data_IF_974527402209
#
_entry.id   IF_974527402209
#
_cell.length_a   1.000
_cell.length_b   1.000
_cell.length_c   1.000
_cell.angle_alpha   90.00
_cell.angle_beta   90.00
_cell.angle_gamma   90.00
#
_symmetry.space_group_name_H-M   'P 1'
#
loop_
_entity.id
_entity.type
_entity.pdbx_description
1 polymer ?
#
# COMPACT_ATOMS: atom_id res chain seq x y z
N UNK A 1 8.54 38.30 14.70
CA UNK A 1 8.34 37.05 14.29
C UNK A 1 6.95 36.67 14.06
N UNK A 2 6.04 37.52 14.43
CA UNK A 2 4.32 37.32 14.76
C UNK A 2 3.49 36.53 13.73
N UNK A 3 3.85 36.87 12.38
CA UNK A 3 3.30 36.73 11.35
C UNK A 3 3.16 35.31 10.52
N UNK A 4 4.38 35.20 10.92
CA UNK A 4 4.83 34.14 10.43
C UNK A 4 4.06 32.48 10.77
N UNK A 5 3.66 32.23 12.39
CA UNK A 5 3.13 30.99 12.47
C UNK A 5 1.64 31.08 11.43
N UNK A 6 0.64 32.32 12.02
CA UNK A 6 -0.35 32.36 11.25
C UNK A 6 -0.36 31.65 10.10
N UNK A 7 0.30 32.40 8.77
CA UNK A 7 0.51 32.17 7.63
C UNK A 7 0.38 30.63 7.73
N UNK A 8 1.95 29.99 8.09
CA UNK A 8 1.78 28.14 8.06
C UNK A 8 0.33 27.91 8.32
N UNK A 9 -0.16 28.03 9.51
CA UNK A 9 -1.71 27.83 9.81
C UNK A 9 -2.61 27.63 9.08
N UNK A 10 -2.82 28.51 8.09
CA UNK A 10 -3.43 28.95 7.26
C UNK A 10 -3.33 27.76 6.03
N UNK A 11 -2.14 27.36 5.47
CA UNK A 11 -2.00 26.43 4.69
C UNK A 11 -2.09 24.70 5.23
N UNK A 12 -2.00 24.65 6.98
CA UNK A 12 -2.10 23.75 6.96
C UNK A 12 -3.78 23.01 6.63
N UNK A 13 -4.64 23.19 6.89
CA UNK A 13 -6.05 22.57 6.27
C UNK A 13 -5.95 21.97 4.86
N UNK A 14 -5.22 22.49 4.32
CA UNK A 14 -4.67 21.81 2.56
C UNK A 14 -4.09 20.80 2.95
N UNK A 15 -3.16 20.93 3.12
CA UNK A 15 -1.84 20.73 3.32
C UNK A 15 -2.48 18.81 4.39
N UNK A 16 -3.27 19.12 5.05
CA UNK A 16 -3.35 18.39 5.87
C UNK A 16 -3.86 16.60 4.94
N UNK A 17 -5.16 17.62 4.51
CA UNK A 17 -6.05 16.77 4.02
C UNK A 17 -5.45 16.03 2.49
N UNK A 18 -4.37 16.54 1.96
CA UNK A 18 -3.72 16.58 1.02
C UNK A 18 -2.72 15.06 1.54
N UNK A 19 -1.84 14.75 2.95
CA UNK A 19 -1.31 13.88 3.56
C UNK A 19 -2.60 12.85 4.09
N UNK A 20 -3.35 13.30 4.36
CA UNK A 20 -4.11 12.21 5.04
C UNK A 20 -4.73 11.13 3.44
N UNK A 21 -5.58 12.01 2.49
CA UNK A 21 -5.50 11.80 0.94
C UNK A 21 -3.82 10.42 0.24
N UNK A 22 -3.32 10.90 0.46
CA UNK A 22 -2.28 10.41 -0.29
C UNK A 22 -1.66 8.91 0.86
N UNK A 23 -1.54 9.23 2.23
CA UNK A 23 -1.55 7.65 3.05
C UNK A 23 -2.83 7.04 2.70
N UNK A 24 -3.81 7.77 2.41
CA UNK A 24 -4.99 6.25 2.23
C UNK A 24 -4.86 5.65 0.48
N UNK A 25 -4.26 6.58 -0.39
CA UNK A 25 -3.54 5.85 -1.91
C UNK A 25 -2.57 5.22 -1.57
N UNK A 26 -1.56 5.50 -0.40
CA UNK A 26 -0.41 4.58 -0.39
C UNK A 26 -0.68 3.38 0.26
N UNK A 27 -1.86 3.54 1.20
CA UNK A 27 -2.00 2.08 2.17
C UNK A 27 -2.76 1.32 1.28
N UNK A 28 -3.54 1.54 0.57
CA UNK A 28 -4.76 1.05 -0.40
C UNK A 28 -3.40 0.15 -1.75
N UNK A 29 -2.19 1.03 -2.57
CA UNK A 29 -1.29 0.40 -3.17
C UNK A 29 -0.61 -0.61 -2.59
N UNK A 30 -0.23 -0.56 -1.19
CA UNK A 30 0.48 -1.64 -0.22
C UNK A 30 -0.23 -2.75 0.00
N UNK A 31 -1.76 -2.43 0.37
CA UNK A 31 -2.36 -3.73 0.68
C UNK A 31 -2.74 -4.63 -0.27
N UNK A 32 -2.84 -3.92 -1.65
CA UNK A 32 -3.08 -4.71 -3.16
C UNK A 32 -1.68 -5.74 -3.45
N UNK A 33 -0.64 -5.42 -2.96
CA UNK A 33 0.61 -6.13 -2.83
C UNK A 33 0.67 -7.10 -2.13
N UNK A 34 0.23 -6.58 -1.03
CA UNK A 34 0.42 -8.19 0.42
C UNK A 34 -0.81 -9.52 -0.17
N UNK A 35 -1.58 -8.81 -0.42
CA UNK A 35 -3.17 -9.89 -1.08
C UNK A 35 -2.63 -10.64 -1.77
N UNK A 36 -2.05 -9.86 -2.83
CA UNK A 36 -1.62 -10.99 -4.04
C UNK A 36 -0.17 -11.87 -3.52
N UNK A 37 0.86 -11.49 -2.44
CA UNK A 37 1.93 -11.98 -2.47
C UNK A 37 1.28 -13.13 -1.05
N UNK A 38 0.28 -12.92 -0.32
CA UNK A 38 -0.34 -14.32 0.45
C UNK A 38 -0.70 -15.07 0.07
N UNK A 39 -1.74 -14.26 -1.25
CA UNK A 39 -2.44 -15.64 -1.98
C UNK A 39 -1.06 -16.67 -2.67
N UNK A 40 -0.48 -15.84 -3.59
CA UNK A 40 0.82 -16.79 -4.19
C UNK A 40 1.59 -17.57 -3.11
N UNK A 41 1.91 -17.41 -1.89
CA UNK A 41 2.01 -18.19 -1.18
C UNK A 41 1.24 -19.57 -0.55
N UNK A 42 0.49 -19.12 -0.15
CA UNK A 42 -0.51 -19.96 0.12
C UNK A 42 -0.67 -21.29 -1.18
N UNK A 43 -0.94 -20.53 -2.14
CA UNK A 43 -1.07 -21.69 -3.61
C UNK A 43 -0.10 -22.76 -4.06
N UNK A 44 1.32 -21.81 -3.59
CA UNK A 44 2.50 -22.60 -3.77
C UNK A 44 2.65 -23.60 -2.47
N UNK A 45 2.59 -23.40 -1.02
CA UNK A 45 2.24 -24.61 -0.06
C UNK A 45 0.94 -25.45 -0.29
N UNK A 46 -0.30 -25.19 -0.82
CA UNK A 46 -0.76 -26.44 -1.24
C UNK A 46 -0.30 -26.97 -2.64
N UNK A 47 0.36 -26.49 -3.75
CA UNK A 47 0.81 -27.65 -4.69
C UNK A 47 2.06 -28.39 -4.02
N UNK A 48 2.68 -27.75 -3.41
CA UNK A 48 3.83 -28.45 -2.55
C UNK A 48 3.32 -29.64 -2.27
N UNK A 49 2.26 -29.79 -1.62
CA UNK A 49 1.90 -30.01 -0.67
C UNK A 49 1.45 -31.60 -1.42
N UNK A 50 0.39 -31.14 -2.97
CA UNK A 50 -0.02 -31.80 -3.55
C UNK A 50 0.99 -32.74 -4.63
N UNK A 51 2.46 -32.34 -4.25
CA UNK A 51 3.00 -32.96 -5.26
C UNK A 51 2.68 -32.20 -7.00
N UNK A 52 2.39 -31.41 -6.78
CA UNK A 52 2.26 -30.14 -8.05
C UNK A 52 3.48 -29.41 -8.70
N UNK A 53 3.92 -29.71 -9.93
CA UNK A 53 4.86 -28.59 -10.54
C UNK A 53 4.53 -27.15 -10.26
N UNK A 54 5.88 -26.09 -9.39
CA UNK A 54 5.60 -25.07 -9.69
C UNK A 54 5.06 -24.54 -11.20
N UNK A 55 3.71 -23.76 -10.80
CA UNK A 55 3.20 -22.80 -11.79
C UNK A 55 4.21 -21.89 -12.42
N UNK A 56 4.84 -22.86 -13.63
CA UNK A 56 5.93 -21.51 -14.13
C UNK A 56 4.80 -20.28 -14.64
N UNK A 57 5.08 -19.21 -14.33
CA UNK A 57 4.95 -17.91 -14.70
C UNK A 57 4.91 -17.53 -16.17
N UNK A 58 3.37 -17.78 -16.31
CA UNK A 58 2.99 -17.73 -17.25
C UNK A 58 3.32 -16.51 -17.59
N UNK A 59 4.20 -16.32 -19.07
CA UNK A 59 5.42 -15.55 -19.75
C UNK A 59 4.79 -13.98 -19.54
#
# INVERSE_FOLDING_TARGET
MDVLLPALSALAPTVLIGLVFWFIMRAVLRADKSERRAKAKIEAEERARLGLPAKASAE
#
